data_IF_529764819679
#
_entry.id   IF_529764819679
#
_cell.length_a   1.000
_cell.length_b   1.000
_cell.length_c   1.000
_cell.angle_alpha   90.00
_cell.angle_beta   90.00
_cell.angle_gamma   90.00
#
_symmetry.space_group_name_H-M   'P 1'
#
loop_
_entity.id
_entity.type
_entity.pdbx_description
1 polymer ?
#
# COMPACT_ATOMS: atom_id res chain seq x y z
N UNK A 1 -9.79 -28.66 -27.80
CA UNK A 1 -10.55 -27.69 -28.32
C UNK A 1 -9.86 -26.69 -27.33
N UNK A 2 -8.61 -25.73 -28.07
CA UNK A 2 -8.20 -24.84 -26.93
C UNK A 2 -9.17 -23.54 -27.30
N UNK A 3 -9.58 -23.27 -25.82
CA UNK A 3 -9.92 -22.17 -25.36
C UNK A 3 -9.32 -20.76 -25.75
N UNK A 4 -9.59 -20.14 -26.36
CA UNK A 4 -8.75 -18.67 -26.47
C UNK A 4 -9.42 -17.64 -25.19
N UNK A 5 -8.64 -17.75 -24.03
CA UNK A 5 -9.03 -16.81 -22.99
C UNK A 5 -8.60 -15.29 -23.93
N UNK A 6 -9.93 -14.09 -23.64
CA UNK A 6 -9.30 -13.02 -24.13
C UNK A 6 -8.86 -12.37 -22.70
N UNK A 7 -7.83 -11.75 -23.62
CA UNK A 7 -7.07 -11.15 -22.72
C UNK A 7 -7.23 -9.83 -22.76
N UNK A 8 -8.02 -9.27 -21.34
CA UNK A 8 -8.52 -8.25 -21.35
C UNK A 8 -7.16 -6.88 -21.19
N UNK A 9 -6.96 -5.80 -21.76
CA UNK A 9 -5.53 -5.50 -21.83
C UNK A 9 -5.66 -4.78 -20.86
N UNK A 10 -4.82 -5.38 -19.94
CA UNK A 10 -4.09 -4.28 -18.50
C UNK A 10 -3.91 -2.95 -19.09
N UNK A 11 -4.04 -2.15 -18.81
CA UNK A 11 -3.43 -0.48 -19.37
C UNK A 11 -2.14 -0.25 -18.81
N UNK A 12 -1.27 -0.69 -19.04
CA UNK A 12 0.37 -0.46 -18.70
C UNK A 12 0.61 0.17 -17.49
N UNK A 13 1.00 0.03 -16.22
CA UNK A 13 0.98 1.17 -15.57
C UNK A 13 1.98 2.92 -16.16
N UNK A 14 2.71 2.63 -17.21
CA UNK A 14 3.13 4.04 -17.56
C UNK A 14 2.21 4.57 -18.26
N UNK A 15 1.17 4.04 -19.12
CA UNK A 15 0.14 4.27 -19.72
C UNK A 15 -1.11 5.08 -18.56
N UNK A 16 -1.41 4.19 -17.79
CA UNK A 16 -1.75 5.33 -15.81
C UNK A 16 -1.34 6.33 -16.26
N UNK A 17 -0.10 6.20 -15.60
CA UNK A 17 0.51 7.36 -15.19
C UNK A 17 1.06 8.97 -15.94
N UNK A 18 1.02 8.53 -17.86
CA UNK A 18 0.74 9.49 -18.78
C UNK A 18 -0.32 9.80 -18.91
N UNK A 19 -1.71 9.22 -18.41
CA UNK A 19 -2.90 9.67 -18.64
C UNK A 19 -3.28 10.34 -17.49
N UNK A 20 -3.01 10.32 -15.85
CA UNK A 20 -3.18 11.13 -14.83
C UNK A 20 -2.12 12.08 -15.01
N UNK A 21 -1.36 12.10 -15.95
CA UNK A 21 -0.50 13.57 -15.99
C UNK A 21 -1.16 14.29 -16.73
N UNK A 22 -1.69 13.75 -17.70
CA UNK A 22 -2.19 14.84 -18.98
C UNK A 22 -4.09 15.64 -18.22
N UNK A 23 -4.50 14.91 -17.33
CA UNK A 23 -5.47 15.16 -16.79
C UNK A 23 -5.49 16.05 -16.02
N UNK A 24 -4.21 16.11 -15.07
CA UNK A 24 -3.40 16.91 -13.74
C UNK A 24 -3.19 18.36 -14.72
N UNK A 25 -2.72 18.64 -15.87
CA UNK A 25 -2.14 19.47 -16.83
C UNK A 25 -3.44 19.94 -17.28
N UNK A 26 -4.46 19.41 -17.72
CA UNK A 26 -5.60 19.80 -18.18
C UNK A 26 -6.30 21.12 -17.03
N UNK A 27 -6.55 20.61 -15.79
CA UNK A 27 -7.44 20.90 -14.54
C UNK A 27 -5.92 22.78 -14.15
N UNK A 28 -4.74 22.38 -14.15
CA UNK A 28 -3.89 23.28 -14.14
C UNK A 28 -4.26 24.38 -15.37
N UNK A 29 -3.99 24.25 -16.33
CA UNK A 29 -4.62 25.17 -17.82
C UNK A 29 -6.03 25.72 -17.56
N UNK A 30 -7.32 25.26 -16.96
CA UNK A 30 -8.10 25.36 -17.05
C UNK A 30 -8.37 26.36 -15.50
N UNK A 31 -7.48 25.79 -14.73
CA UNK A 31 -7.36 26.76 -13.30
C UNK A 31 -6.77 28.57 -13.71
N UNK A 32 -5.37 28.49 -14.58
CA UNK A 32 -5.51 29.34 -15.07
C UNK A 32 -6.24 30.65 -15.26
N UNK A 33 -7.30 29.83 -16.62
CA UNK A 33 -8.14 30.69 -17.08
C UNK A 33 -9.05 30.82 -16.17
N UNK A 34 -9.61 30.23 -15.67
CA UNK A 34 -10.25 30.83 -14.36
C UNK A 34 -9.37 31.96 -13.50
N UNK A 35 -8.22 31.65 -13.45
CA UNK A 35 -8.15 32.78 -12.50
C UNK A 35 -7.26 34.74 -13.41
N UNK A 36 -7.84 34.52 -14.70
CA UNK A 36 -7.18 35.52 -15.70
C UNK A 36 -9.12 36.33 -15.82
N UNK A 37 -10.36 35.22 -16.45
CA UNK A 37 -10.89 35.58 -15.84
C UNK A 37 -11.77 36.66 -14.74
N UNK A 38 -10.69 35.95 -13.22
CA UNK A 38 -11.35 36.84 -12.11
C UNK A 38 -10.21 38.08 -12.36
N UNK A 39 -9.48 38.23 -12.70
CA UNK A 39 -8.26 38.82 -12.71
C UNK A 39 -8.75 40.29 -13.85
N UNK A 40 -9.47 40.12 -14.98
CA UNK A 40 -10.37 41.06 -16.11
C UNK A 40 -11.80 41.45 -14.92
N UNK A 41 -12.44 40.69 -14.41
CA UNK A 41 -13.52 41.23 -13.61
C UNK A 41 -13.30 42.10 -12.77
N UNK A 42 -12.11 41.78 -11.83
CA UNK A 42 -11.44 42.22 -11.28
C UNK A 42 -11.03 43.79 -10.94
N UNK A 43 -10.20 43.18 -12.52
CA UNK A 43 -9.88 45.07 -12.67
C UNK A 43 -10.62 45.97 -13.24
N UNK A 44 -11.85 45.49 -14.26
CA UNK A 44 -13.15 46.19 -14.31
C UNK A 44 -13.73 46.56 -13.04
N UNK A 45 -13.99 45.62 -12.05
CA UNK A 45 -14.34 46.65 -10.30
C UNK A 45 -13.58 47.53 -9.80
N UNK A 46 -12.94 47.18 -9.71
CA UNK A 46 -11.89 48.35 -9.39
C UNK A 46 -11.91 49.90 -10.16
N UNK A 47 -12.33 49.87 -11.31
CA UNK A 47 -12.34 50.78 -11.94
C UNK A 47 -13.98 51.78 -11.91
N UNK A 48 -14.32 51.02 -11.87
CA UNK A 48 -16.20 50.90 -11.91
C UNK A 48 -16.00 51.70 -10.22
N UNK A 49 -15.42 51.14 -9.22
CA UNK A 49 -15.67 51.52 -7.89
C UNK A 49 -15.22 53.36 -7.39
N UNK A 50 -14.02 53.01 -8.28
CA UNK A 50 -13.16 54.48 -8.44
C UNK A 50 -13.94 55.27 -9.18
N UNK A 51 -14.56 55.01 -10.13
CA UNK A 51 -15.18 56.02 -10.68
C UNK A 51 -16.84 56.41 -10.75
N UNK A 52 -17.67 55.42 -10.19
CA UNK A 52 -18.74 55.88 -9.80
C UNK A 52 -18.98 55.83 -8.78
N UNK A 53 -18.58 55.06 -7.65
CA UNK A 53 -18.83 55.41 -6.43
C UNK A 53 -18.09 56.12 -5.54
N UNK A 54 -16.93 56.61 -6.29
CA UNK A 54 -16.01 57.68 -5.41
C UNK A 54 -15.19 57.28 -4.67
N UNK A 55 -15.15 56.25 -4.11
CA UNK A 55 -14.42 55.28 -3.37
C UNK A 55 -12.92 55.39 -2.78
N UNK A 56 -12.66 56.08 -1.83
CA UNK A 56 -11.18 56.45 -1.98
C UNK A 56 -10.50 57.34 -3.18
N UNK A 57 -11.46 58.49 -3.40
CA UNK A 57 -10.84 59.04 -4.88
C UNK A 57 -9.82 60.15 -4.14
N UNK A 58 -9.98 60.51 -3.11
CA UNK A 58 -8.46 61.22 -2.32
C UNK A 58 -7.21 60.53 -2.24
N UNK A 59 -7.58 59.19 -2.01
CA UNK A 59 -6.37 58.50 -1.99
C UNK A 59 -5.21 58.32 -2.98
N UNK A 60 -4.17 58.67 -2.43
CA UNK A 60 -3.09 58.82 -4.11
C UNK A 60 -1.95 58.13 -3.54
N UNK A 61 -1.00 57.44 -3.97
CA UNK A 61 -0.33 56.72 -3.86
C UNK A 61 0.90 56.70 -4.46
N UNK A 62 2.17 57.45 -4.29
CA UNK A 62 2.72 57.73 -5.44
C UNK A 62 2.88 58.30 -6.33
N UNK A 63 1.54 59.20 -6.19
CA UNK A 63 0.69 60.32 -7.45
C UNK A 63 -0.41 59.87 -8.16
N UNK A 64 0.02 58.19 -7.89
CA UNK A 64 -1.14 57.28 -8.77
C UNK A 64 -2.68 57.16 -7.66
N UNK A 65 -3.94 56.98 -8.61
CA UNK A 65 -5.09 56.62 -7.66
C UNK A 65 -4.95 55.38 -7.32
N UNK A 66 -5.37 55.21 -5.72
CA UNK A 66 -5.32 53.67 -5.34
C UNK A 66 -5.61 52.11 -6.38
N UNK A 67 -6.54 52.80 -7.43
CA UNK A 67 -7.04 51.85 -7.75
C UNK A 67 -6.67 51.34 -9.27
N UNK A 68 -5.47 52.40 -9.47
CA UNK A 68 -4.62 51.99 -9.97
C UNK A 68 -3.33 51.27 -10.19
N UNK A 69 -3.27 50.89 -8.56
CA UNK A 69 -1.68 50.41 -7.79
C UNK A 69 -2.31 49.20 -7.23
N UNK A 70 -3.29 49.31 -6.69
CA UNK A 70 -4.35 47.86 -6.83
C UNK A 70 -4.44 47.08 -7.49
N UNK A 71 -4.49 47.73 -9.19
CA UNK A 71 -4.63 47.12 -10.26
C UNK A 71 -3.30 46.45 -10.78
N UNK A 72 -2.71 46.90 -10.66
CA UNK A 72 -0.74 47.04 -10.98
C UNK A 72 0.00 45.09 -9.78
N UNK A 73 -0.89 45.60 -8.51
CA UNK A 73 -0.82 44.64 -7.63
C UNK A 73 -1.36 43.17 -8.12
N UNK A 74 -2.24 43.69 -8.08
CA UNK A 74 -3.39 42.37 -8.72
C UNK A 74 -2.85 41.63 -10.33
N UNK A 75 -2.19 42.22 -11.16
CA UNK A 75 -1.78 42.22 -11.81
C UNK A 75 -0.16 41.36 -11.99
N UNK A 76 0.44 42.04 -11.02
CA UNK A 76 1.76 41.06 -10.78
C UNK A 76 1.70 40.12 -10.46
N UNK A 77 0.39 39.52 -9.38
CA UNK A 77 0.02 38.45 -8.65
C UNK A 77 -0.82 37.23 -9.85
N UNK A 78 -0.96 37.89 -10.84
CA UNK A 78 -1.44 37.16 -11.71
C UNK A 78 -0.39 36.92 -13.38
N UNK A 79 0.96 37.53 -13.24
CA UNK A 79 2.14 37.71 -14.09
C UNK A 79 2.54 36.40 -13.34
N UNK A 80 2.94 36.55 -12.03
CA UNK A 80 3.76 35.43 -11.18
C UNK A 80 3.07 33.86 -11.35
N UNK A 81 1.83 34.22 -11.42
CA UNK A 81 0.96 32.50 -11.61
C UNK A 81 1.37 31.80 -12.96
N UNK A 82 1.01 33.40 -13.86
CA UNK A 82 1.36 32.65 -15.38
C UNK A 82 2.33 31.97 -15.73
N UNK A 83 3.75 32.89 -15.33
CA UNK A 83 5.28 33.18 -15.39
C UNK A 83 4.92 30.73 -14.22
N UNK A 84 4.70 30.94 -13.15
CA UNK A 84 4.56 29.72 -12.39
C UNK A 84 4.38 28.42 -13.54
N UNK A 85 3.09 28.67 -14.07
CA UNK A 85 2.41 27.79 -14.86
C UNK A 85 3.04 27.86 -16.91
N UNK A 86 3.66 28.22 -17.32
CA UNK A 86 4.14 28.55 -18.34
C UNK A 86 5.57 28.24 -18.54
N UNK A 87 6.39 29.25 -17.95
CA UNK A 87 7.74 29.43 -17.96
C UNK A 87 8.68 28.17 -17.76
N UNK A 88 8.19 28.04 -15.92
CA UNK A 88 8.81 26.98 -15.43
C UNK A 88 8.63 25.73 -16.10
N UNK A 89 7.36 25.42 -16.84
CA UNK A 89 7.35 24.06 -17.63
C UNK A 89 7.58 24.02 -18.96
N UNK A 90 8.17 24.85 -19.63
CA UNK A 90 8.80 25.22 -20.52
C UNK A 90 10.05 24.92 -20.66
N UNK A 91 10.72 24.64 -19.57
CA UNK A 91 12.46 24.68 -19.40
C UNK A 91 12.74 23.34 -18.59
N UNK A 92 11.59 22.68 -17.99
CA UNK A 92 11.84 21.35 -17.17
C UNK A 92 10.40 21.02 -17.31
N UNK A 93 9.94 20.75 -18.02
CA UNK A 93 8.40 20.00 -18.54
C UNK A 93 8.58 18.37 -18.27
N UNK A 94 7.77 17.92 -18.78
CA UNK A 94 7.59 16.45 -18.77
C UNK A 94 8.26 15.53 -19.83
N UNK A 95 8.54 16.33 -21.15
CA UNK A 95 9.22 15.66 -22.37
C UNK A 95 10.92 15.64 -21.84
N UNK A 96 11.02 16.51 -20.73
CA UNK A 96 12.80 16.43 -20.29
C UNK A 96 12.94 15.52 -19.24
N UNK A 97 12.07 15.08 -18.35
CA UNK A 97 12.10 14.21 -17.35
C UNK A 97 11.93 13.01 -18.24
N UNK A 98 11.19 12.81 -19.14
CA UNK A 98 10.57 11.40 -20.02
C UNK A 98 12.18 11.24 -20.45
N UNK A 99 12.45 12.16 -21.19
CA UNK A 99 14.11 11.95 -22.30
C UNK A 99 14.83 11.93 -21.03
N UNK A 100 15.32 12.64 -19.33
CA UNK A 100 15.81 11.46 -18.89
C UNK A 100 15.80 10.01 -18.08
N UNK A 101 14.07 9.78 -18.26
CA UNK A 101 14.42 8.68 -17.74
C UNK A 101 14.26 7.62 -18.64
N UNK A 102 13.80 7.09 -19.87
CA UNK A 102 14.31 6.81 -21.13
C UNK A 102 16.04 6.78 -21.23
N UNK A 103 16.86 7.33 -21.24
CA UNK A 103 17.96 7.43 -20.86
C UNK A 103 18.65 6.66 -19.79
N UNK A 104 18.06 6.85 -18.88
CA UNK A 104 18.22 5.68 -17.67
C UNK A 104 17.96 4.16 -17.60
N UNK A 105 16.36 4.09 -18.18
CA UNK A 105 15.98 2.57 -18.87
C UNK A 105 17.22 2.11 -19.84
N UNK A 106 17.64 2.74 -20.38
CA UNK A 106 18.83 2.30 -21.74
C UNK A 106 19.39 1.80 -21.16
N UNK A 107 20.75 2.92 -20.02
CA UNK A 107 21.58 2.31 -19.54
C UNK A 107 21.30 1.50 -18.37
N UNK A 108 20.74 0.92 -18.10
CA UNK A 108 19.96 -0.39 -17.25
C UNK A 108 19.77 -1.65 -17.81
N UNK A 109 19.20 -1.12 -19.12
CA UNK A 109 19.24 -2.25 -19.77
C UNK A 109 20.42 -2.79 -20.69
N UNK A 110 21.42 -1.83 -20.52
CA UNK A 110 22.44 -2.20 -21.16
C UNK A 110 23.29 -3.19 -19.94
N UNK A 111 23.20 -2.70 -19.03
CA UNK A 111 24.06 -3.29 -17.66
C UNK A 111 23.32 -4.72 -17.39
N UNK A 112 22.20 -5.01 -17.43
CA UNK A 112 21.30 -6.02 -17.26
C UNK A 112 21.97 -7.05 -18.57
N UNK A 113 22.10 -6.55 -19.36
CA UNK A 113 22.26 -7.56 -20.76
C UNK A 113 23.92 -7.75 -20.58
N UNK A 114 25.01 -7.17 -20.31
CA UNK A 114 25.95 -7.38 -19.71
C UNK A 114 26.18 -8.31 -18.56
N UNK A 115 25.66 -7.89 -17.32
CA UNK A 115 25.18 -8.87 -16.05
C UNK A 115 24.79 -10.16 -16.91
N UNK A 116 24.02 -10.35 -17.51
CA UNK A 116 23.31 -11.51 -17.85
C UNK A 116 24.62 -12.64 -18.90
N UNK A 117 25.85 -11.65 -19.79
CA UNK A 117 26.58 -12.33 -20.49
C UNK A 117 27.55 -12.72 -19.49
N UNK A 118 27.78 -12.01 -18.80
CA UNK A 118 29.27 -12.52 -17.26
C UNK A 118 28.53 -13.99 -16.88
N UNK A 119 26.94 -14.02 -16.64
CA UNK A 119 26.39 -15.24 -15.97
C UNK A 119 26.49 -16.36 -16.98
N UNK A 120 26.26 -15.71 -18.20
CA UNK A 120 26.39 -17.02 -19.22
C UNK A 120 27.43 -17.48 -19.49
N UNK A 121 28.71 -16.93 -19.46
CA UNK A 121 30.14 -17.17 -19.28
C UNK A 121 30.81 -18.14 -18.30
N UNK A 122 30.21 -17.38 -17.22
CA UNK A 122 30.49 -17.90 -15.87
C UNK A 122 29.31 -19.20 -15.77
N UNK A 123 28.64 -19.30 -16.20
CA UNK A 123 27.41 -20.93 -15.96
C UNK A 123 27.13 -21.21 -17.35
N UNK A 124 27.97 -21.09 -18.15
CA UNK A 124 26.95 -22.17 -19.87
C UNK A 124 26.29 -22.83 -19.11
N UNK A 125 24.99 -22.61 -20.00
CA UNK A 125 23.96 -23.10 -20.06
C UNK A 125 23.75 -24.72 -20.24
N UNK A 126 24.65 -25.23 -21.43
CA UNK A 126 24.83 -26.80 -21.86
C UNK A 126 25.66 -27.25 -20.84
N UNK A 127 26.32 -26.85 -20.08
CA UNK A 127 26.82 -27.09 -18.25
C UNK A 127 26.04 -27.04 -17.26
N UNK A 128 24.77 -26.38 -17.24
CA UNK A 128 23.82 -26.34 -16.32
C UNK A 128 22.40 -27.55 -16.66
N UNK A 129 22.40 -27.52 -17.98
CA UNK A 129 21.57 -28.44 -18.22
C UNK A 129 22.09 -30.04 -18.37
N UNK A 130 23.58 -30.60 -18.54
CA UNK A 130 24.37 -31.57 -18.42
C UNK A 130 24.55 -31.80 -17.12
N UNK A 131 24.84 -30.76 -15.78
CA UNK A 131 24.35 -31.03 -14.81
C UNK A 131 22.82 -31.65 -13.88
N UNK A 132 22.21 -30.85 -14.68
CA UNK A 132 20.70 -31.13 -14.31
C UNK A 132 20.80 -32.60 -14.97
N UNK A 133 20.84 -32.99 -16.41
CA UNK A 133 20.91 -34.49 -17.04
C UNK A 133 21.63 -35.44 -15.91
N UNK A 134 22.94 -34.94 -15.97
CA UNK A 134 23.32 -35.58 -14.70
C UNK A 134 23.10 -36.13 -13.45
N UNK A 135 22.59 -35.07 -12.49
CA UNK A 135 21.49 -34.98 -11.80
C UNK A 135 19.76 -36.03 -11.66
N UNK A 136 19.41 -36.02 -12.57
CA UNK A 136 18.08 -36.57 -12.89
C UNK A 136 18.92 -38.19 -13.44
N UNK A 137 20.06 -38.40 -13.66
CA UNK A 137 20.24 -39.53 -14.22
C UNK A 137 21.22 -40.33 -13.35
N UNK A 138 21.56 -40.21 -12.49
CA UNK A 138 21.96 -40.53 -10.57
C UNK A 138 21.42 -40.80 -10.22
N UNK A 139 19.55 -40.81 -10.28
CA UNK A 139 18.33 -40.66 -9.84
C UNK A 139 17.49 -41.87 -10.69
N UNK A 140 17.77 -43.24 -10.45
CA UNK A 140 16.88 -44.01 -10.89
C UNK A 140 15.64 -43.83 -9.98
N UNK A 141 14.42 -44.43 -10.59
CA UNK A 141 13.35 -44.39 -9.77
C UNK A 141 12.78 -44.80 -8.68
N UNK A 142 13.32 -44.62 -7.51
CA UNK A 142 12.79 -44.79 -6.52
C UNK A 142 11.92 -44.28 -5.98
N UNK A 143 10.54 -45.60 -5.87
CA UNK A 143 9.41 -45.64 -5.59
C UNK A 143 8.98 -44.20 -4.25
N UNK A 144 7.82 -43.42 -5.18
CA UNK A 144 8.00 -42.16 -4.46
C UNK A 144 7.28 -42.25 -3.37
N UNK A 145 8.42 -42.76 -2.03
CA UNK A 145 8.28 -42.16 -0.60
C UNK A 145 8.16 -40.52 -0.72
N UNK A 146 6.61 -40.05 -1.09
CA UNK A 146 6.82 -38.59 -0.68
C UNK A 146 8.30 -37.69 -0.21
N UNK A 147 8.65 -37.22 -0.43
CA UNK A 147 9.44 -35.86 -0.23
C UNK A 147 8.83 -34.92 0.93
N UNK A 148 8.45 -35.22 2.02
CA UNK A 148 7.77 -34.23 2.41
C UNK A 148 8.42 -32.75 2.05
N UNK A 149 6.80 -32.18 1.43
CA UNK A 149 7.50 -30.45 1.65
C UNK A 149 7.37 -30.21 2.65
N UNK A 150 8.15 -28.75 2.91
CA UNK A 150 8.56 -28.07 3.94
C UNK A 150 6.88 -27.87 4.50
N UNK A 151 7.00 -27.96 5.37
CA UNK A 151 5.76 -28.15 6.43
C UNK A 151 5.43 -26.26 6.67
N UNK A 152 4.09 -26.04 5.81
CA UNK A 152 3.81 -24.49 5.85
C UNK A 152 3.51 -24.60 7.58
N UNK A 153 4.22 -23.46 8.01
CA UNK A 153 4.05 -22.94 9.54
C UNK A 153 3.28 -21.96 9.56
N UNK A 154 1.85 -22.22 9.79
CA UNK A 154 0.56 -21.21 9.97
C UNK A 154 1.11 -20.39 11.25
N UNK A 155 1.18 -19.46 11.18
CA UNK A 155 0.83 -18.01 12.21
C UNK A 155 -0.34 -17.07 12.30
N UNK A 156 -1.07 -17.04 13.38
CA UNK A 156 -1.76 -16.17 13.65
C UNK A 156 -0.87 -14.99 14.34
N UNK A 157 -1.79 -13.71 13.98
CA UNK A 157 -1.15 -12.42 14.33
C UNK A 157 -1.99 -12.03 14.77
N UNK A 158 -1.94 -11.01 16.35
CA UNK A 158 -3.57 -10.31 17.01
C UNK A 158 -2.73 -9.20 17.64
N UNK A 159 -3.52 -8.10 18.30
CA UNK A 159 -3.45 -7.62 19.32
C UNK A 159 -4.73 -7.32 20.14
N UNK A 160 -4.58 -7.57 21.17
CA UNK A 160 -5.73 -8.22 21.96
C UNK A 160 -5.87 -7.55 23.49
N UNK A 161 -6.55 -6.92 24.15
CA UNK A 161 -6.48 -6.32 25.81
C UNK A 161 -6.87 -7.70 26.22
N UNK A 162 -6.69 -7.38 27.56
CA UNK A 162 -6.78 -8.12 28.74
C UNK A 162 -7.83 -9.26 29.21
N UNK A 163 -9.07 -8.35 28.55
CA UNK A 163 -10.60 -9.28 28.29
C UNK A 163 -11.01 -10.17 26.57
N UNK A 164 -9.82 -10.37 26.39
CA UNK A 164 -9.35 -10.40 24.91
C UNK A 164 -10.03 -9.44 23.35
N UNK A 165 -10.58 -8.08 23.67
CA UNK A 165 -11.31 -7.07 23.21
C UNK A 165 -10.00 -7.18 21.79
N UNK A 166 -10.69 -6.93 20.63
CA UNK A 166 -9.91 -6.58 19.60
C UNK A 166 -10.09 -5.51 19.07
N UNK A 167 -11.08 -5.11 18.75
CA UNK A 167 -11.90 -3.71 17.68
C UNK A 167 -13.21 -3.21 18.40
N UNK A 168 -13.49 -1.90 17.92
CA UNK A 168 -15.36 -1.75 18.02
C UNK A 168 -15.38 -1.30 16.73
N UNK A 169 -16.53 -1.58 15.80
CA UNK A 169 -16.84 -0.45 14.96
C UNK A 169 -15.92 -0.48 13.63
N UNK A 170 -14.98 -1.83 13.52
CA UNK A 170 -14.23 -2.41 12.86
C UNK A 170 -12.74 -1.56 12.75
N UNK A 171 -12.33 -0.65 13.79
CA UNK A 171 -11.32 0.41 14.33
C UNK A 171 -10.72 -0.33 15.19
N UNK A 172 -9.31 -0.47 15.89
CA UNK A 172 -8.59 -0.76 16.89
C UNK A 172 -9.05 0.55 17.86
N UNK A 173 -9.42 -0.22 19.22
CA UNK A 173 -9.44 0.68 20.16
C UNK A 173 -8.46 1.31 21.07
N UNK A 174 -7.42 1.01 20.53
CA UNK A 174 -6.40 1.46 20.88
C UNK A 174 -5.23 1.57 19.31
N UNK A 175 -4.30 3.09 20.41
CA UNK A 175 -3.25 3.01 19.21
C UNK A 175 -1.82 2.92 19.70
N UNK A 176 -1.23 1.89 18.95
CA UNK A 176 0.07 0.97 19.37
C UNK A 176 1.03 1.08 18.07
N UNK A 177 2.20 2.00 18.09
CA UNK A 177 2.61 2.24 16.84
C UNK A 177 3.75 1.18 16.65
N UNK A 178 4.38 0.80 17.60
CA UNK A 178 5.32 -0.20 17.48
C UNK A 178 4.83 -1.88 17.53
N UNK A 179 3.34 -1.76 17.90
CA UNK A 179 3.10 -2.76 17.57
C UNK A 179 2.46 -3.15 16.09
N UNK A 180 2.02 -1.84 15.37
CA UNK A 180 1.94 -1.32 13.72
C UNK A 180 3.57 -2.02 12.90
N UNK A 181 4.41 -1.50 13.76
CA UNK A 181 6.00 -1.83 13.16
C UNK A 181 5.96 -3.27 13.25
N UNK A 182 5.94 -3.92 14.44
CA UNK A 182 5.90 -5.28 14.59
C UNK A 182 5.22 -6.25 13.72
N UNK A 183 3.38 -5.63 13.82
CA UNK A 183 2.70 -6.39 12.40
C UNK A 183 3.55 -6.07 10.94
N UNK A 184 4.10 -5.09 10.50
CA UNK A 184 4.52 -5.09 9.41
C UNK A 184 5.72 -6.08 8.83
N UNK A 185 6.62 -5.78 10.15
CA UNK A 185 7.95 -6.49 9.98
C UNK A 185 7.96 -8.18 10.18
N UNK A 186 6.99 -8.74 10.74
CA UNK A 186 6.47 -10.31 11.12
C UNK A 186 5.69 -10.65 9.70
N UNK A 187 5.03 -9.69 8.80
CA UNK A 187 4.02 -9.82 7.44
C UNK A 187 4.66 -9.61 6.57
N UNK A 188 5.37 -8.90 6.34
CA UNK A 188 6.38 -8.65 4.79
C UNK A 188 6.81 -9.66 4.10
N UNK A 189 6.35 -9.77 3.03
CA UNK A 189 6.54 -11.12 1.75
C UNK A 189 6.22 -11.98 2.40
N UNK A 190 4.94 -12.05 2.99
CA UNK A 190 3.79 -13.00 3.04
C UNK A 190 2.55 -13.18 3.23
N UNK A 191 1.61 -13.98 2.76
CA UNK A 191 0.38 -14.06 2.28
C UNK A 191 -0.63 -13.93 3.95
N UNK A 192 -0.83 -12.44 3.57
CA UNK A 192 -1.89 -12.37 5.09
C UNK A 192 -3.81 -12.93 4.99
N UNK A 193 -4.22 -13.65 5.96
CA UNK A 193 -5.41 -14.06 5.48
C UNK A 193 -6.31 -13.81 6.67
N UNK A 194 -7.26 -12.78 6.09
CA UNK A 194 -8.67 -12.07 6.63
C UNK A 194 -10.00 -11.93 6.51
N UNK A 195 -10.63 -11.59 7.41
CA UNK A 195 -12.27 -11.68 6.99
C UNK A 195 -12.08 -10.50 6.16
N UNK A 196 -14.10 -10.33 5.49
CA UNK A 196 -13.96 -9.43 5.33
C UNK A 196 -13.65 -7.91 5.44
N UNK A 197 -14.36 -8.16 6.25
CA UNK A 197 -14.76 -6.67 7.22
C UNK A 197 -13.45 -6.00 7.58
N UNK A 198 -11.98 -7.06 8.07
CA UNK A 198 -10.89 -6.43 8.48
C UNK A 198 -10.30 -5.89 7.29
N UNK A 199 -10.70 -6.50 6.28
CA UNK A 199 -10.07 -6.19 4.94
C UNK A 199 -10.35 -4.52 4.82
N UNK A 200 -11.63 -4.46 4.56
CA UNK A 200 -12.97 -2.94 4.44
C UNK A 200 -12.03 -2.15 5.25
N UNK A 201 -11.60 -2.64 6.46
CA UNK A 201 -11.08 -1.24 7.29
C UNK A 201 -9.69 -0.59 6.82
N UNK A 202 -8.68 -1.40 5.85
CA UNK A 202 -7.34 -0.72 5.31
C UNK A 202 -8.37 0.43 4.44
N UNK A 203 -7.29 1.32 4.63
CA UNK A 203 -7.31 2.34 3.69
C UNK A 203 -6.72 2.00 2.56
N UNK A 204 -5.63 1.18 2.13
CA UNK A 204 -5.62 0.71 1.18
C UNK A 204 -4.72 -0.34 1.33
N UNK A 205 -4.10 -1.41 0.11
CA UNK A 205 -3.98 -2.31 0.59
C UNK A 205 -2.00 -2.47 0.83
N UNK A 206 -1.93 -2.94 1.86
CA UNK A 206 -0.73 -2.93 2.42
C UNK A 206 0.49 -3.83 1.78
N UNK A 207 1.43 -3.04 0.98
CA UNK A 207 2.74 -3.47 0.33
C UNK A 207 3.37 -4.31 0.38
N UNK A 208 4.01 -5.14 -0.45
CA UNK A 208 4.43 -6.19 -0.08
C UNK A 208 4.21 -7.52 0.55
N UNK A 209 2.82 -7.46 0.53
CA UNK A 209 1.99 -8.96 0.76
C UNK A 209 0.76 -9.06 0.23
N UNK A 210 0.65 -10.57 0.22
CA UNK A 210 -0.99 -10.82 -0.86
C UNK A 210 -1.71 -11.42 0.62
N UNK A 211 -2.89 -10.19 -0.14
CA UNK A 211 -4.24 -10.32 0.30
C UNK A 211 -5.11 -11.38 0.28
N UNK A 212 -5.51 -12.09 1.16
CA UNK A 212 -6.47 -13.28 1.03
C UNK A 212 -7.25 -13.19 1.77
N UNK A 213 -8.47 -12.90 1.29
CA UNK A 213 -10.03 -11.95 2.19
C UNK A 213 -11.17 -13.32 1.92
N UNK A 214 -11.61 -13.95 3.21
CA UNK A 214 -12.15 -14.58 3.06
C UNK A 214 -13.26 -14.34 3.35
N UNK A 215 -14.27 -14.48 2.54
CA UNK A 215 -16.13 -14.11 2.50
C UNK A 215 -17.44 -14.55 2.02
N UNK A 216 -18.34 -15.06 3.17
CA UNK A 216 -19.10 -15.75 2.32
C UNK A 216 -20.28 -15.15 1.58
N UNK A 217 -20.12 -14.20 1.28
CA UNK A 217 -20.47 -13.71 0.07
C UNK A 217 -19.96 -13.91 -1.71
N UNK A 218 -20.62 -14.55 -2.09
CA UNK A 218 -20.01 -15.54 -3.66
C UNK A 218 -20.16 -14.16 -4.24
N UNK A 219 -20.36 -13.09 -4.42
CA UNK A 219 -20.23 -12.05 -5.38
C UNK A 219 -19.21 -11.23 -4.81
N UNK A 220 -18.85 -11.54 -3.58
CA UNK A 220 -17.75 -10.13 -3.51
C UNK A 220 -16.34 -9.66 -4.48
N UNK A 221 -16.31 -8.88 -5.16
CA UNK A 221 -15.10 -8.62 -5.69
C UNK A 221 -14.38 -7.48 -4.65
N UNK A 222 -12.85 -7.88 -4.50
CA UNK A 222 -12.33 -6.81 -4.70
C UNK A 222 -10.97 -6.74 -5.11
N UNK A 223 -10.30 -5.58 -5.75
CA UNK A 223 -8.72 -5.39 -6.82
C UNK A 223 -7.94 -5.73 -5.99
N UNK A 224 -6.64 -6.29 -6.57
CA UNK A 224 -5.42 -6.72 -5.93
C UNK A 224 -5.23 -7.55 -4.93
N UNK A 225 -6.43 -8.45 -4.68
CA UNK A 225 -6.83 -9.68 -3.73
C UNK A 225 -7.32 -11.13 -4.03
N UNK A 226 -6.83 -11.68 -3.31
CA UNK A 226 -7.38 -13.03 -3.24
C UNK A 226 -8.79 -13.20 -2.64
N UNK A 227 -10.00 -13.74 -3.48
CA UNK A 227 -11.45 -13.65 -2.77
C UNK A 227 -11.18 -15.27 -2.80
N UNK A 228 -11.68 -15.83 -1.65
CA UNK A 228 -12.23 -17.15 -1.36
C UNK A 228 -13.25 -17.15 -0.05
N UNK A 229 -13.76 -18.23 0.42
CA UNK A 229 -15.07 -18.68 0.98
C UNK A 229 -14.67 -19.42 2.27
N UNK A 230 -13.60 -20.34 2.42
CA UNK A 230 -13.81 -21.19 3.51
C UNK A 230 -11.97 -20.96 3.75
N UNK A 231 -11.62 -21.37 5.23
CA UNK A 231 -10.08 -21.17 5.32
C UNK A 231 -9.14 -22.35 4.70
N UNK A 232 -10.03 -22.95 4.33
CA UNK A 232 -9.17 -24.47 3.83
C UNK A 232 -8.76 -23.61 2.43
N UNK A 233 -9.74 -23.11 1.47
CA UNK A 233 -9.39 -22.40 0.60
C UNK A 233 -8.66 -21.20 0.55
N UNK A 234 -8.41 -20.79 1.84
CA UNK A 234 -7.45 -19.81 1.72
C UNK A 234 -5.79 -20.44 2.22
N UNK A 235 -5.70 -21.70 2.89
CA UNK A 235 -4.53 -22.05 3.01
C UNK A 235 -4.37 -22.93 1.60
N UNK A 236 -4.86 -22.86 0.99
CA UNK A 236 -4.69 -23.86 -0.41
C UNK A 236 -4.15 -22.44 -1.30
N UNK A 237 -5.04 -21.61 -1.09
CA UNK A 237 -4.01 -20.23 -2.17
C UNK A 237 -2.80 -19.72 -1.38
N UNK A 238 -2.37 -19.55 0.01
CA UNK A 238 -1.25 -19.39 1.00
C UNK A 238 -0.02 -20.57 0.61
N UNK A 239 -0.75 -21.70 0.04
CA UNK A 239 0.77 -22.89 -0.20
C UNK A 239 2.16 -22.51 -0.35
N UNK A 240 2.17 -22.10 -1.47
CA UNK A 240 3.35 -21.11 -1.91
C UNK A 240 4.30 -20.71 -0.57
N UNK A 241 3.88 -19.94 0.21
CA UNK A 241 4.02 -19.37 1.51
C UNK A 241 4.56 -20.61 2.49
N UNK A 242 6.21 -20.28 3.51
CA UNK A 242 6.43 -20.66 3.51
C UNK A 242 5.69 -20.71 5.58
N UNK A 243 5.37 -19.47 5.76
CA UNK A 243 4.76 -18.54 6.94
C UNK A 243 3.37 -17.75 6.59
N UNK A 244 2.45 -18.32 6.00
CA UNK A 244 0.95 -17.46 5.96
C UNK A 244 0.83 -16.80 7.72
N UNK A 245 0.38 -16.01 7.24
CA UNK A 245 -0.49 -15.27 8.30
C UNK A 245 -1.86 -14.85 8.48
N UNK A 246 -2.90 -15.47 9.88
CA UNK A 246 -4.00 -15.16 9.86
C UNK A 246 -4.12 -13.62 10.72
N UNK A 247 -4.59 -13.36 9.96
CA UNK A 247 -4.34 -11.46 10.65
C UNK A 247 -6.46 -11.42 11.32
N UNK A 248 -7.23 -11.83 11.69
CA UNK A 248 -8.33 -11.90 12.13
C UNK A 248 -9.57 -11.55 10.58
N UNK A 249 -10.17 -10.84 11.27
CA UNK A 249 -10.83 -10.48 12.72
C UNK A 249 -12.08 -11.86 13.50
N UNK A 250 -12.23 -11.66 14.64
CA UNK A 250 -12.67 -12.50 15.58
C UNK A 250 -12.91 -13.87 14.81
N UNK A 251 -14.17 -14.16 14.04
CA UNK A 251 -14.53 -15.18 13.35
C UNK A 251 -13.34 -15.97 12.60
N UNK A 252 -12.46 -15.44 11.72
CA UNK A 252 -11.65 -15.75 11.66
C UNK A 252 -10.53 -16.66 12.32
N UNK A 253 -9.92 -15.46 13.28
CA UNK A 253 -9.35 -16.24 14.76
C UNK A 253 -9.58 -17.43 14.93
N UNK A 254 -11.15 -17.37 15.12
CA UNK A 254 -11.73 -18.87 15.80
C UNK A 254 -11.65 -19.90 14.66
N UNK A 255 -11.80 -19.63 13.13
CA UNK A 255 -11.52 -20.73 12.39
C UNK A 255 -10.10 -20.99 12.42
N UNK A 256 -9.31 -19.87 12.35
CA UNK A 256 -7.78 -20.17 12.21
C UNK A 256 -6.97 -20.73 13.07
N UNK A 257 -7.49 -21.12 14.36
CA UNK A 257 -7.25 -22.00 15.79
C UNK A 257 -6.86 -22.94 15.27
N UNK A 258 -7.37 -23.82 14.80
CA UNK A 258 -7.28 -25.52 14.08
C UNK A 258 -5.89 -25.58 13.71
N UNK A 259 -5.64 -24.87 12.50
CA UNK A 259 -4.65 -24.68 11.36
C UNK A 259 -3.25 -24.14 12.39
N UNK A 260 -3.84 -22.97 13.16
CA UNK A 260 -2.20 -22.59 13.31
C UNK A 260 -1.02 -23.27 14.25
N UNK A 261 -0.16 -23.33 13.82
CA UNK A 261 1.15 -23.53 14.73
C UNK A 261 2.10 -22.31 15.73
N UNK A 262 1.66 -21.56 15.46
CA UNK A 262 2.30 -20.44 16.40
C UNK A 262 1.06 -19.51 16.44
N UNK A 263 1.24 -18.74 17.47
CA UNK A 263 0.67 -17.48 17.85
C UNK A 263 1.39 -16.11 18.17
N UNK A 264 1.53 -15.07 17.59
CA UNK A 264 1.97 -14.03 17.81
C UNK A 264 0.76 -12.77 18.30
N UNK A 265 0.82 -12.76 19.86
CA UNK A 265 0.21 -12.26 20.15
C UNK A 265 0.64 -10.99 20.91
N UNK A 266 0.15 -9.91 20.72
CA UNK A 266 0.25 -8.41 21.75
C UNK A 266 -0.72 -8.64 22.49
N UNK A 267 -0.24 -8.59 23.69
CA UNK A 267 -1.34 -8.71 24.83
C UNK A 267 -1.32 -6.72 25.76
N UNK A 268 -2.23 -6.40 25.53
CA UNK A 268 -2.72 -5.00 25.72
C UNK A 268 -3.11 -4.67 27.21
N UNK A 269 -2.29 -4.35 27.77
CA UNK A 269 -2.84 -4.13 29.53
C UNK A 269 -3.94 -3.57 30.11
N UNK A 270 -5.36 -4.02 29.37
CA UNK A 270 -6.20 -2.43 30.03
C UNK A 270 -7.33 -3.58 29.20
N UNK A 271 -8.88 -3.06 29.68
CA UNK A 271 -10.21 -3.84 29.46
C UNK A 271 -10.79 -3.04 28.24
N UNK A 272 -11.20 -3.09 27.52
CA UNK A 272 -11.82 -2.80 26.33
C UNK A 272 -13.21 -3.10 26.02
N UNK A 273 -14.41 -2.33 25.14
CA UNK A 273 -15.55 -2.49 25.01
C UNK A 273 -15.01 -2.74 23.02
N UNK A 274 -15.30 -3.77 22.95
CA UNK A 274 -15.11 -4.67 21.57
C UNK A 274 -16.58 -5.56 21.00
N UNK A 275 -16.36 -5.66 19.66
CA UNK A 275 -17.48 -6.00 19.35
C UNK A 275 -17.03 -7.69 18.51
N UNK A 276 -15.82 -7.29 18.33
CA UNK A 276 -14.64 -8.49 18.19
C UNK A 276 -13.83 -9.19 19.05
N UNK A 277 -13.84 -10.08 19.57
CA UNK A 277 -12.78 -10.75 20.74
C UNK A 277 -11.90 -11.95 19.67
N UNK A 278 -10.42 -11.98 20.34
CA UNK A 278 -9.75 -13.11 20.05
C UNK A 278 -10.45 -14.60 20.84
N UNK A 279 -10.43 -15.78 20.12
CA UNK A 279 -10.50 -16.88 20.72
C UNK A 279 -9.79 -17.16 21.80
N UNK A 280 -10.23 -17.81 23.15
CA UNK A 280 -9.67 -18.49 23.94
C UNK A 280 -8.93 -19.40 23.47
N UNK A 281 -8.01 -19.83 23.87
CA UNK A 281 -7.14 -20.92 23.48
C UNK A 281 -6.16 -21.80 24.63
N UNK A 282 -6.17 -23.17 24.78
CA UNK A 282 -6.06 -23.96 25.57
C UNK A 282 -4.70 -24.02 25.88
N UNK A 283 -4.12 -23.55 27.55
CA UNK A 283 -2.60 -24.14 27.97
C UNK A 283 -1.93 -25.14 27.65
N UNK A 284 -3.10 -26.27 27.62
CA UNK A 284 -2.46 -27.93 26.93
C UNK A 284 -2.03 -28.09 26.06
N UNK A 285 -2.57 -27.04 24.89
CA UNK A 285 -2.58 -27.20 23.35
C UNK A 285 -1.50 -26.42 23.24
N UNK A 286 -0.98 -25.30 23.81
CA UNK A 286 -0.30 -24.00 23.15
C UNK A 286 0.94 -23.65 24.80
N UNK A 287 2.00 -23.91 23.95
CA UNK A 287 3.10 -23.30 24.71
C UNK A 287 3.63 -21.73 24.52
N UNK A 288 3.68 -21.12 25.78
CA UNK A 288 4.71 -19.52 25.49
C UNK A 288 6.41 -19.81 25.24
N UNK A 289 6.68 -19.59 24.11
CA UNK A 289 8.00 -19.72 24.28
C UNK A 289 9.04 -18.07 23.76
N UNK A 290 8.36 -17.17 24.05
CA UNK A 290 8.82 -15.86 24.07
C UNK A 290 7.94 -14.86 24.67
N UNK A 291 8.46 -13.71 25.54
CA UNK A 291 7.46 -13.01 26.11
C UNK A 291 8.80 -11.62 25.98
N UNK A 292 8.04 -10.43 25.55
CA UNK A 292 8.77 -9.39 25.66
C UNK A 292 7.75 -8.09 26.10
N UNK A 293 8.08 -7.50 27.43
CA UNK A 293 7.15 -6.33 28.01
C UNK A 293 7.56 -5.10 27.62
N UNK A 294 6.70 -4.44 27.12
CA UNK A 294 6.86 -3.01 26.31
C UNK A 294 6.03 -2.01 27.69
N UNK A 295 6.48 -1.15 28.83
CA UNK A 295 6.02 -0.10 29.45
C UNK A 295 5.07 0.88 28.80
N UNK A 296 4.20 1.46 29.61
CA UNK A 296 4.02 2.49 29.02
C UNK A 296 5.23 3.80 28.81
N UNK A 297 4.77 4.27 27.27
CA UNK A 297 5.61 5.43 27.58
C UNK A 297 4.56 6.80 26.43
N UNK A 298 5.99 7.74 26.17
CA UNK A 298 5.08 9.29 25.70
C UNK A 298 4.38 8.51 24.10
N UNK A 299 4.29 7.56 23.62
CA UNK A 299 4.16 6.96 22.08
C UNK A 299 2.39 6.40 22.37
N UNK A 300 2.92 5.31 23.67
CA UNK A 300 1.72 4.40 24.24
C UNK A 300 1.30 4.52 25.27
N UNK A 301 -0.32 4.62 24.76
CA UNK A 301 -1.25 4.79 26.51
C UNK A 301 -1.36 3.67 27.16
N UNK A 302 -0.92 2.68 26.83
CA UNK A 302 -1.50 1.42 27.58
C UNK A 302 0.07 1.00 27.86
N UNK A 303 -0.04 0.30 28.43
CA UNK A 303 1.64 -0.84 28.44
C UNK A 303 1.01 -2.28 27.82
N UNK A 304 2.30 -3.32 27.14
CA UNK A 304 1.61 -4.08 26.19
C UNK A 304 3.00 -5.42 26.45
N UNK A 305 2.09 -6.45 25.97
CA UNK A 305 3.58 -7.59 26.14
C UNK A 305 3.14 -8.38 24.69
N UNK A 306 4.43 -8.64 24.02
CA UNK A 306 4.74 -9.46 22.86
C UNK A 306 4.38 -11.05 23.46
N UNK A 307 3.92 -11.78 22.70
CA UNK A 307 3.70 -13.03 22.99
C UNK A 307 3.40 -14.00 22.05
N UNK A 308 4.84 -15.18 22.10
CA UNK A 308 4.92 -15.73 21.03
C UNK A 308 4.47 -17.29 21.71
N UNK A 309 3.27 -17.73 21.41
CA UNK A 309 3.02 -19.50 21.57
C UNK A 309 3.44 -20.36 20.26
N UNK A 310 3.45 -21.28 20.53
CA UNK A 310 3.40 -22.47 19.43
C UNK A 310 3.06 -23.81 19.90
N UNK A 311 1.73 -23.90 19.05
CA UNK A 311 1.42 -25.55 19.30
C UNK A 311 1.99 -26.53 19.65
N UNK A 312 2.05 -27.11 20.85
CA UNK A 312 2.66 -28.20 21.08
C UNK A 312 3.32 -29.64 20.45
#
# INVERSE_FOLDING_TARGET
>A
MFSKRKDTPQIDPLQRELYEHARKRVIQKKRLFNHFIVFVVGSIFFVVLNLIFGLGAEVTFFGAKWSFIAIICWGFLFVLHFCNVWLFHSFMGQEWTDRQMERLIVKQKEEIALIQRDVDLMYPKEELIKKKEEFIKAKQPVTIEEKKKPKQIITMIAAAGENNALGKDNDLVWHLPDDFKRFKQLTTGHHIIMGRKTFESFPKLLPNRVHIVISRNKDYQAEGVIVVQTMEEALEKSKSDTNPFIIGGGEIYTLGLEYANCIELTRVHGEFEADAFFPEFDAEVWELVKEEFHDKDEKHQYPFTYLTYKKK
#
